data_IF_085802883816
#
_entry.id   IF_085802883816
#
_cell.length_a   1.000
_cell.length_b   1.000
_cell.length_c   1.000
_cell.angle_alpha   90.00
_cell.angle_beta   90.00
_cell.angle_gamma   90.00
#
_symmetry.space_group_name_H-M   'P 1'
#
loop_
_entity.id
_entity.type
_entity.pdbx_description
1 polymer ?
#
# COMPACT_ATOMS: atom_id res chain seq x y z
N UNK A 1 6.56 32.21 23.21
CA UNK A 1 7.23 31.57 21.44
C UNK A 1 6.76 30.53 21.17
N UNK A 2 7.34 29.33 21.66
CA UNK A 2 6.72 27.63 20.88
C UNK A 2 4.99 27.88 21.12
N UNK A 3 4.51 28.16 22.40
CA UNK A 3 2.77 28.18 22.28
C UNK A 3 2.33 29.03 20.98
N UNK A 4 2.79 30.31 21.13
CA UNK A 4 2.28 31.01 19.36
C UNK A 4 2.39 30.54 18.50
N UNK A 5 3.60 29.93 18.08
CA UNK A 5 3.94 28.85 16.83
C UNK A 5 3.09 27.16 16.93
N UNK A 6 2.85 26.39 17.83
CA UNK A 6 2.12 25.39 18.49
C UNK A 6 0.70 26.41 17.88
N UNK A 7 0.05 27.48 18.09
CA UNK A 7 -1.42 28.05 18.10
C UNK A 7 -1.50 28.00 16.55
N UNK A 8 -0.24 28.86 15.83
CA UNK A 8 -0.44 29.03 14.42
C UNK A 8 -0.35 27.94 13.79
N UNK A 9 0.39 26.94 13.90
CA UNK A 9 0.17 25.54 13.02
C UNK A 9 -1.48 25.04 12.97
N UNK A 10 -1.85 24.75 14.26
CA UNK A 10 -3.37 24.47 14.64
C UNK A 10 -4.15 25.05 13.56
N UNK A 11 -4.32 26.72 13.88
CA UNK A 11 -4.79 27.46 12.46
C UNK A 11 -4.78 26.77 11.28
N UNK A 12 -3.50 26.42 10.98
CA UNK A 12 -3.33 26.39 9.59
C UNK A 12 -3.87 24.70 9.04
N UNK A 13 -3.81 23.99 10.05
CA UNK A 13 -4.11 22.55 10.09
C UNK A 13 -5.61 22.30 10.18
N UNK A 14 -6.35 23.54 11.13
CA UNK A 14 -7.55 23.62 10.63
C UNK A 14 -8.04 23.88 9.44
N UNK A 15 -7.10 25.26 8.96
CA UNK A 15 -8.26 25.67 7.32
C UNK A 15 -7.73 24.66 6.29
N UNK A 16 -6.83 23.72 6.62
CA UNK A 16 -6.28 22.67 5.64
C UNK A 16 -7.99 21.25 5.66
N UNK A 17 -8.35 20.88 6.95
CA UNK A 17 -8.67 20.59 7.09
C UNK A 17 -10.37 20.62 6.76
N UNK A 18 -10.65 22.09 6.47
CA UNK A 18 -12.09 22.65 6.17
C UNK A 18 -11.79 22.69 4.62
N UNK A 19 -10.88 22.85 3.92
CA UNK A 19 -11.09 22.44 2.35
C UNK A 19 -10.61 20.62 2.46
N UNK A 20 -10.46 19.72 3.10
CA UNK A 20 -10.76 18.09 2.87
C UNK A 20 -11.80 18.03 3.01
N UNK A 21 -12.64 18.76 3.97
CA UNK A 21 -14.64 18.55 4.15
C UNK A 21 -14.84 19.07 3.37
N UNK A 22 -14.92 20.23 2.74
CA UNK A 22 -15.48 20.63 1.31
C UNK A 22 -14.87 19.85 0.11
N UNK A 23 -14.14 19.43 -0.50
CA UNK A 23 -13.46 18.33 -0.97
C UNK A 23 -14.77 17.19 -1.09
N UNK A 24 -14.43 16.46 0.18
CA UNK A 24 -15.36 15.13 0.31
C UNK A 24 -16.97 15.36 0.11
N UNK A 25 -17.61 16.86 0.51
CA UNK A 25 -18.88 17.50 0.14
C UNK A 25 -18.95 17.04 -1.42
N UNK A 26 -18.12 17.80 -2.12
CA UNK A 26 -18.30 18.27 -3.45
C UNK A 26 -17.81 16.97 -4.20
N UNK A 27 -16.98 15.72 -4.08
CA UNK A 27 -17.09 14.57 -4.66
C UNK A 27 -18.52 13.64 -4.60
N UNK A 28 -19.42 14.41 -3.40
CA UNK A 28 -20.65 13.33 -3.70
C UNK A 28 -22.01 13.89 -4.46
N UNK A 29 -21.45 15.06 -4.29
CA UNK A 29 -22.52 16.04 -5.47
C UNK A 29 -22.34 15.40 -7.14
N UNK A 30 -23.23 14.98 -7.18
CA UNK A 30 -24.02 14.47 -8.54
C UNK A 30 -23.75 15.93 -9.91
N UNK A 31 -23.64 17.59 -9.17
CA UNK A 31 -23.83 18.15 -9.85
C UNK A 31 -22.49 19.02 -10.14
N UNK A 32 -21.06 17.83 -9.51
CA UNK A 32 -20.12 18.49 -10.30
C UNK A 32 -19.30 19.56 -9.97
N UNK A 33 -19.43 20.24 -8.91
CA UNK A 33 -18.93 21.76 -8.72
C UNK A 33 -17.15 21.08 -8.35
N UNK A 34 -16.19 22.10 -8.70
CA UNK A 34 -14.99 21.68 -8.43
C UNK A 34 -14.15 22.48 -7.54
N UNK A 35 -14.30 21.27 -6.10
CA UNK A 35 -13.91 21.91 -4.60
C UNK A 35 -12.72 22.78 -5.18
N UNK A 36 -12.70 23.71 -3.77
CA UNK A 36 -11.38 24.99 -3.80
C UNK A 36 -10.09 24.26 -3.64
N UNK A 37 -10.05 22.98 -2.85
CA UNK A 37 -8.93 22.18 -2.62
C UNK A 37 -8.51 20.94 -4.47
N UNK A 38 -9.29 20.83 -4.93
CA UNK A 38 -8.79 20.29 -6.53
C UNK A 38 -8.03 21.97 -6.66
N UNK A 39 -8.73 22.93 -7.04
CA UNK A 39 -8.19 24.14 -8.09
C UNK A 39 -6.78 23.76 -7.29
N UNK A 40 -6.51 24.06 -5.97
CA UNK A 40 -4.71 24.40 -5.47
C UNK A 40 -4.17 23.14 -5.51
N UNK A 41 -4.39 22.10 -5.61
CA UNK A 41 -3.97 20.47 -5.96
C UNK A 41 -4.77 19.84 -7.18
N UNK A 42 -4.23 20.12 -8.23
CA UNK A 42 -4.97 19.10 -9.14
C UNK A 42 -4.85 17.89 -8.94
N UNK A 43 -3.81 17.44 -8.62
CA UNK A 43 -3.34 16.14 -8.23
C UNK A 43 -3.64 15.50 -6.88
N UNK A 44 -4.84 16.20 -6.35
CA UNK A 44 -5.23 15.55 -5.12
C UNK A 44 -6.18 14.53 -5.74
N UNK A 45 -6.15 13.18 -4.65
CA UNK A 45 -7.39 12.43 -4.77
C UNK A 45 -8.54 11.90 -4.23
N UNK A 46 -9.27 10.99 -3.81
CA UNK A 46 -10.44 10.95 -2.99
C UNK A 46 -10.05 11.20 -1.43
N UNK A 47 -10.88 11.64 -0.83
CA UNK A 47 -10.69 11.43 0.71
C UNK A 47 -11.76 10.50 1.37
N UNK A 48 -11.74 9.38 1.76
CA UNK A 48 -12.59 8.50 2.39
C UNK A 48 -13.35 8.80 3.56
N UNK A 49 -12.16 9.47 4.18
CA UNK A 49 -12.88 10.19 5.89
C UNK A 49 -12.32 11.70 5.96
N UNK A 50 -12.97 12.34 6.66
CA UNK A 50 -12.12 13.67 7.60
C UNK A 50 -11.12 13.55 7.85
N UNK A 51 -10.55 14.69 7.85
CA UNK A 51 -9.51 14.70 8.58
C UNK A 51 -8.89 15.38 9.53
N UNK A 52 -8.66 15.08 10.83
CA UNK A 52 -8.46 15.99 12.32
C UNK A 52 -7.50 16.13 12.20
N UNK A 53 -6.95 17.34 10.91
CA UNK A 53 -5.16 17.71 11.18
C UNK A 53 -4.89 18.58 12.24
N UNK A 54 -5.93 19.51 12.68
CA UNK A 54 -5.41 20.06 13.72
C UNK A 54 -5.37 19.32 15.13
N UNK A 55 -5.97 18.39 15.80
CA UNK A 55 -5.45 17.41 16.59
C UNK A 55 -4.58 16.19 16.13
N UNK A 56 -4.19 16.00 15.07
CA UNK A 56 -3.03 14.92 14.41
C UNK A 56 -2.21 15.98 14.77
N UNK A 57 -1.85 17.12 14.37
CA UNK A 57 -0.79 18.12 14.77
C UNK A 57 -0.42 18.01 16.15
N UNK A 58 -1.61 18.67 16.50
CA UNK A 58 -1.19 18.59 18.22
C UNK A 58 -0.52 17.31 19.22
N UNK A 59 -1.01 16.00 18.62
CA UNK A 59 -0.47 14.71 18.83
C UNK A 59 0.86 14.53 18.09
N UNK A 60 1.68 15.06 17.23
CA UNK A 60 2.80 14.54 17.01
C UNK A 60 3.35 15.46 16.89
N UNK A 61 3.16 16.99 17.75
CA UNK A 61 3.93 17.79 18.09
C UNK A 61 4.51 17.77 19.76
N UNK A 62 3.45 17.13 20.32
CA UNK A 62 3.32 16.91 21.54
C UNK A 62 4.84 15.70 21.86
N UNK A 63 4.52 14.78 20.95
CA UNK A 63 5.87 13.76 20.58
C UNK A 63 7.10 14.11 20.43
N UNK A 64 7.28 15.03 19.07
CA UNK A 64 8.12 15.58 18.06
C UNK A 64 8.67 16.81 18.67
N UNK A 65 7.75 17.76 19.25
CA UNK A 65 8.47 19.25 19.59
C UNK A 65 8.38 20.07 18.57
N UNK A 66 7.79 19.78 17.35
CA UNK A 66 7.61 20.48 16.29
C UNK A 66 7.68 22.30 16.38
N UNK A 67 6.36 22.72 17.15
CA UNK A 67 6.34 23.85 17.08
C UNK A 67 7.19 24.95 17.97
N UNK A 68 8.31 23.70 19.03
CA UNK A 68 9.13 24.37 19.81
C UNK A 68 10.96 24.59 19.14
N UNK A 69 11.01 24.07 17.53
CA UNK A 69 12.13 24.06 16.97
C UNK A 69 12.49 25.92 16.94
N UNK A 70 13.11 25.81 17.31
CA UNK A 70 13.87 27.18 17.01
C UNK A 70 14.05 27.64 15.40
N UNK A 71 14.99 26.63 15.09
CA UNK A 71 16.11 27.21 13.38
C UNK A 71 15.03 26.11 12.23
N UNK A 72 14.43 25.31 12.77
CA UNK A 72 13.75 24.18 11.65
C UNK A 72 12.51 23.83 11.72
N UNK A 73 12.36 24.62 10.45
CA UNK A 73 10.69 24.67 10.26
C UNK A 73 10.17 22.77 10.10
N UNK A 74 9.20 23.11 10.37
CA UNK A 74 8.15 21.84 10.01
C UNK A 74 8.59 20.97 8.43
N UNK A 75 9.27 19.79 8.43
CA UNK A 75 10.03 18.95 7.36
C UNK A 75 8.81 17.96 6.90
N UNK A 76 9.45 17.59 5.17
CA UNK A 76 8.14 16.91 4.86
C UNK A 76 7.64 15.86 5.44
N UNK A 77 8.94 15.30 6.44
CA UNK A 77 8.83 13.65 7.09
C UNK A 77 7.26 14.37 8.25
N UNK A 78 7.81 15.61 8.99
CA UNK A 78 6.85 16.32 10.15
C UNK A 78 5.28 15.92 9.38
N UNK A 79 5.43 16.52 8.77
CA UNK A 79 3.57 16.58 8.02
C UNK A 79 3.31 15.13 7.53
N UNK A 80 4.10 14.14 6.78
CA UNK A 80 4.05 12.88 6.31
C UNK A 80 2.84 12.07 7.90
N UNK A 81 4.00 12.06 8.56
CA UNK A 81 3.66 11.90 9.98
C UNK A 81 2.49 12.45 10.45
N UNK A 82 2.10 13.67 10.55
CA UNK A 82 0.66 14.50 10.95
C UNK A 82 -0.20 13.91 10.36
N UNK A 83 -0.86 13.71 8.76
CA UNK A 83 -1.10 13.09 7.94
C UNK A 83 -1.90 11.60 8.02
N UNK A 84 -0.59 11.33 7.80
CA UNK A 84 -0.90 9.24 9.07
C UNK A 84 -1.52 9.49 10.15
N UNK A 85 -1.19 10.12 11.52
CA UNK A 85 -2.05 10.01 12.29
C UNK A 85 -3.27 10.31 12.68
N UNK A 86 -3.82 11.56 10.94
CA UNK A 86 -4.84 12.25 10.80
C UNK A 86 -5.78 11.18 10.29
N UNK A 87 -5.52 10.05 9.56
CA UNK A 87 -5.94 9.26 9.19
C UNK A 87 -6.44 7.87 10.06
N UNK A 88 -5.42 7.83 11.33
CA UNK A 88 -5.30 6.85 12.03
C UNK A 88 -6.78 7.58 13.28
N UNK A 89 -6.63 8.74 13.17
CA UNK A 89 -7.54 9.17 14.16
C UNK A 89 -9.11 9.36 13.52
N UNK A 90 -9.25 9.87 12.36
CA UNK A 90 -10.39 9.19 11.40
C UNK A 90 -10.74 7.94 11.82
N UNK A 91 -10.06 7.00 11.24
CA UNK A 91 -10.65 5.75 10.81
C UNK A 91 -11.02 4.71 12.87
N UNK A 92 -9.96 5.31 13.17
CA UNK A 92 -10.48 4.75 15.08
C UNK A 92 -11.58 4.94 15.57
N UNK A 93 -11.98 6.96 15.65
CA UNK A 93 -12.71 7.64 16.47
C UNK A 93 -14.08 7.36 15.34
N UNK A 94 -14.36 7.55 14.26
CA UNK A 94 -15.86 7.43 13.34
C UNK A 94 -15.93 6.58 12.40
N UNK A 95 -14.91 5.57 11.31
CA UNK A 95 -15.49 4.66 11.14
C UNK A 95 -15.38 3.26 11.48
N UNK A 96 -14.64 3.19 12.61
CA UNK A 96 -13.93 1.92 13.01
C UNK A 96 -13.28 1.23 12.06
N UNK A 97 -11.99 0.99 12.61
CA UNK A 97 -11.00 0.18 11.68
C UNK A 97 -11.36 -1.12 11.49
N UNK A 98 -11.59 -1.83 10.01
CA UNK A 98 -11.97 -3.35 10.16
C UNK A 98 -11.25 -3.62 9.45
N UNK A 99 -10.10 -3.21 8.31
CA UNK A 99 -9.23 -3.93 7.36
C UNK A 99 -7.78 -3.01 7.83
N UNK A 100 -6.61 -3.90 7.90
CA UNK A 100 -5.70 -2.86 7.70
C UNK A 100 -4.92 -3.66 6.57
N UNK A 101 -4.32 -3.17 5.64
CA UNK A 101 -3.39 -3.75 4.36
C UNK A 101 -2.09 -3.36 4.54
N UNK A 102 -0.97 -4.25 4.76
CA UNK A 102 0.35 -4.19 4.47
C UNK A 102 1.10 -4.23 3.17
N UNK A 103 1.71 -3.21 3.01
CA UNK A 103 2.69 -3.53 2.21
C UNK A 103 3.42 -4.54 2.49
N UNK A 104 4.76 -5.52 1.94
CA UNK A 104 5.53 -6.69 2.23
C UNK A 104 6.76 -5.89 2.39
N UNK A 105 7.68 -5.82 1.68
CA UNK A 105 8.54 -5.21 1.29
C UNK A 105 8.75 -3.47 1.90
N UNK A 106 10.09 -2.82 2.66
CA UNK A 106 10.31 -1.82 3.21
C UNK A 106 9.06 -1.11 4.31
N UNK A 107 7.91 -2.31 4.55
CA UNK A 107 6.84 -1.66 5.52
C UNK A 107 6.84 -3.07 6.80
N UNK A 108 6.92 -4.09 6.68
CA UNK A 108 7.05 -5.00 7.45
C UNK A 108 8.26 -5.61 7.88
N UNK A 109 9.01 -5.46 7.37
CA UNK A 109 10.40 -6.03 7.29
C UNK A 109 11.67 -4.97 5.88
N UNK A 110 12.74 -5.05 5.96
CA UNK A 110 13.71 -4.19 5.21
C UNK A 110 13.93 -4.74 3.67
N UNK A 111 14.10 -4.31 2.78
CA UNK A 111 13.94 -5.06 1.41
C UNK A 111 14.41 -6.18 1.17
N UNK A 112 13.96 -7.10 0.70
CA UNK A 112 14.04 -8.35 0.19
C UNK A 112 14.53 -8.83 1.26
N UNK A 113 14.10 -8.83 2.64
CA UNK A 113 14.14 -9.49 4.03
C UNK A 113 12.92 -10.35 3.82
N UNK A 114 12.86 -11.35 4.53
CA UNK A 114 11.75 -11.89 5.37
C UNK A 114 11.14 -11.23 6.36
N UNK A 115 9.84 -11.54 6.82
CA UNK A 115 9.16 -11.30 8.76
C UNK A 115 9.51 -12.67 9.37
N UNK A 116 10.72 -11.87 10.49
CA UNK A 116 11.36 -12.91 11.77
C UNK A 116 10.65 -12.50 12.55
N UNK A 117 10.35 -13.94 13.12
CA UNK A 117 9.68 -14.14 15.08
C UNK A 117 9.78 -12.90 16.02
N UNK A 118 10.92 -12.00 15.97
CA UNK A 118 11.19 -11.62 16.68
C UNK A 118 10.84 -9.81 16.30
N UNK A 119 10.11 -9.77 15.29
CA UNK A 119 9.48 -8.46 14.41
C UNK A 119 8.27 -7.52 15.61
N UNK A 120 8.40 -6.67 15.70
CA UNK A 120 7.50 -6.04 16.91
C UNK A 120 6.50 -5.89 16.08
N UNK A 121 6.29 -5.61 15.09
CA UNK A 121 4.87 -5.46 14.45
C UNK A 121 3.69 -6.88 14.61
N UNK A 122 4.41 -7.72 14.52
CA UNK A 122 3.82 -9.15 14.60
C UNK A 122 2.84 -9.44 15.75
N UNK A 123 3.44 -8.36 17.07
CA UNK A 123 2.47 -9.00 18.20
C UNK A 123 1.37 -7.61 17.78
N UNK A 124 1.59 -6.48 17.44
CA UNK A 124 0.36 -5.60 17.55
C UNK A 124 -0.84 -6.20 15.94
N UNK A 125 0.17 -7.01 15.17
CA UNK A 125 -0.72 -7.15 13.96
C UNK A 125 -1.44 -7.97 14.71
N UNK A 126 -1.61 -9.25 15.74
CA UNK A 126 -1.94 -10.28 16.71
C UNK A 126 -3.10 -9.69 17.47
N UNK A 127 -2.65 -8.78 18.11
CA UNK A 127 -3.71 -7.82 18.71
C UNK A 127 -4.72 -7.50 17.94
N UNK A 128 -4.21 -6.30 17.09
CA UNK A 128 -5.69 -6.41 15.81
C UNK A 128 -6.65 -7.10 15.37
N UNK A 129 -6.10 -8.00 14.95
CA UNK A 129 -6.77 -9.50 14.78
C UNK A 129 -7.51 -10.36 15.58
N UNK A 130 -7.17 -10.04 17.21
CA UNK A 130 -7.81 -10.87 18.17
C UNK A 130 -9.56 -9.73 18.98
N UNK A 131 -8.90 -8.14 18.34
CA UNK A 131 -10.40 -7.18 18.89
C UNK A 131 -10.74 -6.94 17.38
N UNK A 132 -10.73 -7.90 16.04
CA UNK A 132 -11.76 -7.83 15.05
C UNK A 132 -11.24 -7.27 14.18
N UNK A 133 -10.08 -6.66 13.70
CA UNK A 133 -9.47 -6.33 12.37
C UNK A 133 -9.29 -7.44 11.43
N UNK A 134 -9.42 -7.35 10.42
CA UNK A 134 -8.65 -8.10 9.08
C UNK A 134 -7.52 -7.46 8.43
N UNK A 135 -6.68 -8.74 8.31
CA UNK A 135 -5.65 -8.63 7.54
C UNK A 135 -5.51 -8.69 5.82
N UNK A 136 -4.52 -7.99 5.54
CA UNK A 136 -4.19 -7.91 4.06
C UNK A 136 -2.95 -7.81 4.13
N UNK A 137 -2.25 -8.59 3.30
CA UNK A 137 -0.57 -8.44 2.87
C UNK A 137 -0.54 -8.75 1.34
N UNK A 138 -0.29 -7.24 0.84
CA UNK A 138 -0.13 -6.81 -0.68
C UNK A 138 0.89 -6.98 -0.66
N UNK A 139 1.71 -7.55 -1.82
CA UNK A 139 2.96 -7.81 -2.16
C UNK A 139 3.01 -7.82 -4.11
N UNK A 140 3.64 -7.09 -4.84
CA UNK A 140 4.00 -7.00 -6.04
C UNK A 140 5.01 -8.64 -6.10
N UNK A 141 5.29 -9.14 -5.41
CA UNK A 141 5.50 -10.89 -5.54
C UNK A 141 4.49 -11.86 -5.91
N UNK A 142 4.35 -11.57 -6.89
CA UNK A 142 3.93 -12.92 -7.56
C UNK A 142 4.11 -14.45 -7.82
N UNK A 143 3.37 -15.24 -6.97
CA UNK A 143 3.80 -17.12 -7.01
C UNK A 143 2.76 -17.46 -6.62
N UNK A 144 2.29 -18.56 -7.34
CA UNK A 144 1.21 -19.95 -7.51
C UNK A 144 1.13 -20.41 -6.74
N UNK A 145 2.22 -20.61 -5.59
CA UNK A 145 2.42 -21.54 -3.95
C UNK A 145 2.51 -20.68 -3.22
N UNK A 146 1.34 -21.45 -2.08
CA UNK A 146 1.73 -20.65 -0.99
C UNK A 146 2.92 -20.53 0.07
N UNK A 147 3.53 -21.84 -0.20
CA UNK A 147 4.91 -22.40 -0.01
C UNK A 147 5.95 -20.97 -0.15
N UNK A 148 6.08 -19.95 -1.00
CA UNK A 148 6.68 -18.82 -1.26
C UNK A 148 6.38 -17.57 -0.67
N UNK A 149 5.13 -17.75 -0.68
CA UNK A 149 4.12 -16.57 0.38
C UNK A 149 4.71 -17.17 2.33
N UNK A 150 4.58 -18.17 2.12
CA UNK A 150 5.05 -18.68 3.93
C UNK A 150 6.43 -17.79 4.09
N UNK A 151 7.42 -19.05 3.05
CA UNK A 151 9.01 -18.44 3.31
C UNK A 151 8.72 -16.88 3.47
N UNK A 152 7.85 -15.62 3.19
CA UNK A 152 8.19 -14.22 3.27
C UNK A 152 7.55 -13.83 4.53
N UNK A 153 6.40 -14.28 4.82
CA UNK A 153 5.64 -13.90 5.75
C UNK A 153 5.55 -15.00 7.67
N UNK A 154 6.71 -15.91 7.32
CA UNK A 154 6.61 -16.98 8.17
C UNK A 154 6.49 -16.79 10.04
N UNK A 155 7.51 -15.56 10.04
CA UNK A 155 7.43 -15.02 11.34
C UNK A 155 5.56 -14.72 11.82
N UNK A 156 4.83 -14.04 10.92
CA UNK A 156 3.50 -13.78 11.29
C UNK A 156 2.78 -15.16 11.81
N UNK A 157 2.62 -15.81 10.44
CA UNK A 157 1.75 -16.85 10.01
C UNK A 157 2.41 -17.84 11.57
N UNK A 158 3.40 -18.40 11.55
CA UNK A 158 3.94 -19.07 12.57
C UNK A 158 3.54 -18.33 13.71
N UNK A 159 3.89 -17.34 14.30
CA UNK A 159 2.76 -16.80 15.43
C UNK A 159 1.47 -16.61 15.57
N UNK A 160 0.89 -16.47 14.51
CA UNK A 160 -0.71 -16.35 14.94
C UNK A 160 -0.74 -18.09 15.17
N UNK A 161 -0.59 -18.98 14.53
CA UNK A 161 -0.80 -20.38 14.67
C UNK A 161 -0.29 -20.73 15.97
N UNK A 162 1.19 -20.38 16.40
CA UNK A 162 1.18 -20.77 17.89
C UNK A 162 0.24 -19.73 18.95
N UNK A 163 -0.27 -18.62 18.87
CA UNK A 163 -1.01 -18.11 19.93
C UNK A 163 -2.43 -17.78 19.97
N UNK A 164 -3.09 -18.84 18.79
CA UNK A 164 -4.31 -18.72 18.53
C UNK A 164 -5.08 -20.76 18.34
N UNK A 165 -4.62 -21.53 19.60
CA UNK A 165 -5.11 -22.45 19.49
C UNK A 165 -6.67 -22.56 19.03
N UNK A 166 -7.01 -21.89 19.25
CA UNK A 166 -8.88 -22.20 18.93
C UNK A 166 -9.04 -21.25 17.71
N UNK A 167 -8.27 -21.27 16.72
CA UNK A 167 -8.40 -21.39 15.67
C UNK A 167 -9.47 -19.83 14.95
N UNK A 168 -9.39 -18.92 16.03
CA UNK A 168 -10.25 -18.06 16.00
C UNK A 168 -9.68 -16.96 14.98
N UNK A 169 -8.76 -17.07 14.54
CA UNK A 169 -7.87 -16.14 13.50
C UNK A 169 -8.09 -16.74 12.26
N UNK A 170 -8.39 -18.13 11.95
CA UNK A 170 -8.62 -18.56 10.90
C UNK A 170 -9.58 -17.67 9.72
N UNK A 171 -8.99 -17.68 8.97
CA UNK A 171 -10.16 -16.70 7.56
C UNK A 171 -9.55 -15.36 7.64
N UNK A 172 -8.92 -15.03 9.13
CA UNK A 172 -9.49 -13.30 9.33
C UNK A 172 -7.14 -12.33 8.64
N UNK A 173 -7.13 -12.84 7.81
CA UNK A 173 -5.78 -13.24 7.10
C UNK A 173 -5.62 -13.30 6.00
N UNK A 174 -5.46 -12.49 5.00
CA UNK A 174 -5.08 -12.99 3.28
C UNK A 174 -3.71 -12.18 3.04
N UNK A 175 -3.01 -12.95 1.91
CA UNK A 175 -2.30 -12.91 0.92
C UNK A 175 -2.42 -12.37 -0.02
N UNK A 176 -1.96 -11.21 -0.70
CA UNK A 176 -2.43 -10.72 -2.26
C UNK A 176 -1.22 -10.55 -2.49
N UNK A 177 -0.91 -11.83 -3.61
CA UNK A 177 0.08 -11.91 -4.42
C UNK A 177 0.63 -11.49 -5.71
N UNK A 178 1.24 -10.70 -6.35
CA UNK A 178 1.38 -10.47 -7.80
C UNK A 178 0.80 -9.04 -7.70
N UNK A 179 0.75 -8.41 -6.80
CA UNK A 179 -0.51 -7.42 -6.42
C UNK A 179 -1.88 -7.36 -6.26
N UNK A 180 -2.56 -8.31 -7.28
CA UNK A 180 -4.13 -8.27 -7.02
C UNK A 180 -3.97 -9.66 -8.38
N UNK A 181 -2.99 -10.59 -8.33
CA UNK A 181 -3.18 -11.78 -9.00
C UNK A 181 -3.44 -12.88 -8.52
N UNK A 182 -3.02 -13.30 -7.32
CA UNK A 182 -3.06 -14.52 -6.57
C UNK A 182 -3.16 -13.92 -5.07
N UNK A 183 -4.58 -15.04 -4.65
CA UNK A 183 -5.49 -14.75 -3.25
C UNK A 183 -5.04 -15.90 -2.46
N UNK A 184 -4.17 -15.61 -0.96
CA UNK A 184 -4.26 -17.50 0.12
C UNK A 184 -4.95 -16.44 1.22
N UNK A 185 -5.62 -17.49 1.82
CA UNK A 185 -6.33 -17.25 3.34
C UNK A 185 -5.38 -17.70 4.00
N UNK A 186 -5.65 -16.87 5.40
CA UNK A 186 -4.47 -17.32 6.41
C UNK A 186 -5.55 -19.13 6.82
N UNK A 187 -5.06 -20.31 7.07
CA UNK A 187 -5.87 -21.89 7.55
C UNK A 187 -4.41 -22.35 8.19
N UNK A 188 -4.43 -22.56 10.22
CA UNK A 188 -3.65 -22.88 10.60
C UNK A 188 -3.44 -24.49 10.16
N UNK A 189 -4.09 -25.66 9.73
CA UNK A 189 -4.32 -26.75 9.37
C UNK A 189 -4.04 -27.03 7.88
N UNK A 190 -3.72 -26.00 7.49
CA UNK A 190 -3.01 -25.79 5.65
C UNK A 190 -1.53 -26.17 5.49
N UNK A 191 -1.29 -27.09 4.48
CA UNK A 191 0.41 -27.26 4.20
C UNK A 191 0.85 -25.06 4.51
N UNK A 192 2.07 -24.80 4.97
CA UNK A 192 2.17 -23.80 4.98
C UNK A 192 1.50 -22.64 5.43
N UNK A 193 0.85 -22.90 6.44
CA UNK A 193 -0.46 -22.52 7.31
C UNK A 193 -1.41 -21.43 5.80
N UNK A 194 -1.53 -21.23 4.51
CA UNK A 194 -2.39 -20.40 3.84
C UNK A 194 -2.80 -21.68 2.86
N UNK A 195 -4.06 -21.51 2.35
CA UNK A 195 -4.59 -21.97 1.34
C UNK A 195 -5.12 -21.18 0.05
N UNK A 196 -5.15 -20.95 -1.18
CA UNK A 196 -5.58 -21.00 -2.37
C UNK A 196 -6.60 -20.88 -2.27
N UNK A 197 -7.39 -19.10 -2.57
CA UNK A 197 -8.83 -18.71 -2.45
C UNK A 197 -9.42 -19.13 -3.86
N UNK A 198 -10.32 -19.54 -4.08
CA UNK A 198 -10.86 -19.41 -5.55
C UNK A 198 -11.19 -18.01 -5.78
N UNK A 199 -10.84 -18.10 -7.48
CA UNK A 199 -10.95 -16.84 -8.19
C UNK A 199 -12.39 -15.68 -8.07
N UNK A 200 -13.26 -16.47 -8.10
CA UNK A 200 -14.51 -15.60 -7.76
C UNK A 200 -15.00 -15.39 -6.79
N UNK A 201 -14.11 -15.67 -5.48
CA UNK A 201 -14.51 -15.22 -4.28
C UNK A 201 -14.24 -13.95 -3.85
N UNK A 202 -12.90 -13.32 -4.73
CA UNK A 202 -12.05 -12.33 -4.54
C UNK A 202 -11.90 -11.59 -5.52
N UNK A 203 -12.30 -11.76 -6.73
CA UNK A 203 -11.82 -11.12 -8.21
C UNK A 203 -12.87 -10.25 -7.82
N UNK A 204 -12.33 -8.94 -8.84
CA UNK A 204 -13.39 -7.68 -8.60
C UNK A 204 -14.25 -7.64 -10.38
N UNK A 205 -15.41 -7.60 -10.78
CA UNK A 205 -16.17 -7.19 -12.03
C UNK A 205 -14.86 -6.83 -12.74
N UNK A 206 -14.89 -5.85 -12.18
CA UNK A 206 -13.80 -5.14 -13.88
C UNK A 206 -12.92 -6.08 -14.34
N UNK A 207 -11.81 -6.92 -13.14
CA UNK A 207 -11.07 -8.23 -13.49
C UNK A 207 -11.46 -8.72 -14.60
N UNK A 208 -12.94 -9.11 -14.83
CA UNK A 208 -13.01 -10.32 -15.87
C UNK A 208 -13.03 -10.09 -17.16
N UNK A 209 -12.75 -8.95 -17.46
CA UNK A 209 -12.11 -8.57 -18.74
C UNK A 209 -11.02 -8.71 -18.82
N UNK A 210 -10.12 -9.33 -18.05
CA UNK A 210 -8.24 -9.37 -17.88
C UNK A 210 -8.49 -10.84 -18.29
N UNK A 211 -9.17 -11.21 -19.66
CA UNK A 211 -9.11 -12.40 -20.28
C UNK A 211 -7.12 -12.67 -20.66
N UNK A 212 -6.99 -13.99 -20.59
CA UNK A 212 -5.74 -14.29 -21.16
C UNK A 212 -5.28 -13.50 -22.57
N UNK A 213 -6.42 -13.31 -23.41
CA UNK A 213 -6.02 -12.73 -24.88
C UNK A 213 -5.39 -11.24 -24.31
N UNK A 214 -6.19 -10.35 -23.58
CA UNK A 214 -5.80 -9.18 -23.29
C UNK A 214 -4.81 -8.99 -22.57
N UNK A 215 -4.56 -10.19 -22.02
CA UNK A 215 -3.02 -10.24 -20.64
C UNK A 215 -2.05 -10.20 -21.57
N UNK A 216 -1.99 -11.19 -22.18
CA UNK A 216 -1.17 -11.14 -23.21
C UNK A 216 -0.30 -10.37 -24.32
N UNK A 217 -1.74 -9.67 -24.49
CA UNK A 217 -1.41 -8.35 -25.94
C UNK A 217 -0.72 -7.15 -24.60
N UNK A 218 -1.06 -6.66 -23.31
CA UNK A 218 -0.72 -6.04 -22.92
C UNK A 218 1.04 -6.31 -22.60
N UNK A 219 0.92 -7.14 -21.62
CA UNK A 219 2.52 -7.80 -21.85
C UNK A 219 3.73 -8.19 -22.91
N UNK A 220 2.75 -8.38 -24.09
CA UNK A 220 3.83 -8.36 -25.32
C UNK A 220 4.16 -7.23 -25.95
N UNK A 221 3.16 -5.98 -25.18
CA UNK A 221 3.81 -4.67 -25.79
C UNK A 221 5.09 -4.05 -24.71
N UNK A 222 4.91 -5.05 -23.20
CA UNK A 222 5.99 -4.56 -22.24
C UNK A 222 7.02 -5.20 -22.48
N UNK A 223 7.29 -6.27 -22.88
CA UNK A 223 8.02 -7.17 -23.30
C UNK A 223 8.65 -6.31 -24.73
N UNK A 224 8.08 -5.59 -25.09
CA UNK A 224 8.60 -5.72 -26.46
C UNK A 224 9.71 -3.91 -26.03
N UNK A 225 8.80 -3.18 -25.20
CA UNK A 225 9.15 -2.05 -24.66
C UNK A 225 10.23 -2.42 -24.35
N UNK A 226 10.64 -3.30 -23.02
CA UNK A 226 11.41 -3.74 -22.26
C UNK A 226 12.91 -3.70 -22.94
N UNK A 227 12.92 -5.00 -24.00
CA UNK A 227 13.76 -5.34 -25.13
C UNK A 227 14.51 -3.69 -25.68
N UNK A 228 13.63 -2.86 -26.05
CA UNK A 228 13.92 -1.51 -26.81
C UNK A 228 14.61 -0.75 -25.91
N UNK A 229 14.47 -0.90 -24.54
CA UNK A 229 14.95 -0.21 -23.63
C UNK A 229 16.51 -0.97 -23.79
N UNK A 230 16.58 -2.24 -23.18
CA UNK A 230 18.00 -2.74 -23.02
C UNK A 230 18.68 -2.62 -24.36
N UNK A 231 18.18 -2.62 -25.32
CA UNK A 231 18.75 -2.07 -26.51
C UNK A 231 19.54 -1.13 -26.74
N UNK A 232 18.96 0.12 -26.41
CA UNK A 232 19.40 1.51 -26.52
C UNK A 232 19.79 1.73 -25.29
N UNK A 233 19.51 1.50 -24.06
CA UNK A 233 20.42 1.67 -22.69
C UNK A 233 21.59 0.76 -22.73
N UNK A 234 21.79 0.27 -23.46
CA UNK A 234 22.91 -1.55 -23.68
C UNK A 234 22.72 -2.00 -22.21
N UNK A 235 21.54 -2.01 -21.75
CA UNK A 235 21.69 -2.79 -20.11
C UNK A 235 21.85 -4.55 -20.42
N UNK A 236 22.64 -4.81 -19.29
CA UNK A 236 23.14 -6.37 -19.44
C UNK A 236 22.24 -6.71 -18.39
N UNK A 237 21.16 -7.20 -19.32
CA UNK A 237 19.89 -7.97 -18.41
C UNK A 237 19.40 -8.75 -19.11
N UNK A 238 18.53 -9.98 -18.50
CA UNK A 238 17.76 -11.02 -19.16
C UNK A 238 16.39 -10.59 -19.12
N UNK A 239 15.49 -10.92 -20.12
CA UNK A 239 13.88 -10.80 -20.13
C UNK A 239 13.29 -11.99 -18.76
N UNK A 240 12.69 -11.68 -18.23
CA UNK A 240 11.63 -12.64 -17.72
C UNK A 240 9.82 -12.68 -17.93
N UNK A 241 9.61 -13.50 -18.37
CA UNK A 241 8.16 -13.15 -18.74
C UNK A 241 7.18 -14.28 -18.32
N UNK A 242 6.63 -13.80 -17.02
CA UNK A 242 5.24 -14.61 -16.60
C UNK A 242 3.93 -14.89 -17.11
N UNK A 243 3.17 -15.71 -15.84
CA UNK A 243 1.91 -15.51 -16.43
C UNK A 243 0.92 -14.18 -16.85
N UNK A 244 1.09 -13.20 -15.63
CA UNK A 244 0.86 -12.16 -15.20
C UNK A 244 1.47 -10.83 -15.27
N UNK A 245 3.30 -11.18 -15.63
CA UNK A 245 4.06 -10.11 -15.51
C UNK A 245 5.49 -10.37 -16.26
N UNK A 246 5.68 -9.36 -16.63
CA UNK A 246 7.01 -9.31 -17.61
C UNK A 246 8.34 -8.41 -17.14
N UNK A 247 9.76 -8.56 -16.97
CA UNK A 247 10.29 -7.61 -16.16
C UNK A 247 11.54 -8.29 -17.10
N UNK A 248 12.59 -7.43 -16.78
CA UNK A 248 14.47 -7.68 -16.94
C UNK A 248 14.90 -7.76 -15.44
N UNK A 249 15.88 -8.56 -15.16
CA UNK A 249 16.62 -8.93 -14.34
C UNK A 249 18.05 -8.95 -14.79
N UNK A 250 19.01 -8.69 -13.80
CA UNK A 250 20.71 -8.51 -14.07
C UNK A 250 21.08 -10.24 -13.75
N UNK A 251 22.28 -10.08 -14.07
CA UNK A 251 22.79 -11.51 -13.64
C UNK A 251 23.68 -11.30 -12.40
N UNK A 252 23.37 -13.03 -11.79
CA UNK A 252 23.60 -12.51 -10.13
C UNK A 252 25.28 -11.66 -10.19
N UNK A 253 25.06 -10.74 -9.30
CA UNK A 253 26.77 -9.90 -8.98
C UNK A 253 26.72 -8.63 -9.09
N UNK A 254 25.69 -8.45 -10.57
CA UNK A 254 25.70 -7.30 -11.20
C UNK A 254 24.42 -6.51 -10.66
N UNK A 255 24.96 -4.91 -10.43
CA UNK A 255 24.45 -3.98 -9.90
C UNK A 255 23.76 -2.86 -11.31
N UNK A 256 22.62 -2.52 -11.12
CA UNK A 256 22.07 -1.87 -12.18
C UNK A 256 21.58 0.03 -11.15
N UNK A 257 22.27 0.62 -11.72
CA UNK A 257 22.38 2.22 -11.64
C UNK A 257 20.54 2.36 -11.49
N UNK A 258 20.47 3.62 -10.39
CA UNK A 258 18.98 3.58 -10.04
C UNK A 258 18.32 4.34 -11.42
N UNK A 259 19.13 5.00 -12.23
CA UNK A 259 18.69 5.95 -12.90
C UNK A 259 18.09 5.52 -14.10
N UNK A 260 19.14 4.26 -14.81
CA UNK A 260 18.70 3.01 -15.51
C UNK A 260 17.68 2.60 -15.35
N UNK A 261 17.10 2.20 -14.29
CA UNK A 261 16.20 1.52 -13.85
C UNK A 261 14.61 2.56 -13.83
N UNK A 262 14.63 3.74 -13.67
CA UNK A 262 13.77 4.48 -13.29
C UNK A 262 13.84 5.50 -15.11
N UNK A 263 14.60 5.11 -15.62
CA UNK A 263 14.76 5.43 -17.27
C UNK A 263 13.96 4.39 -18.25
N UNK A 264 13.79 3.18 -17.78
CA UNK A 264 12.96 1.89 -17.94
C UNK A 264 12.27 2.47 -17.64
N UNK A 265 11.28 2.74 -16.17
CA UNK A 265 10.07 2.26 -15.69
C UNK A 265 9.15 3.32 -16.66
N UNK A 266 9.96 4.44 -16.59
CA UNK A 266 8.92 5.81 -17.35
C UNK A 266 8.78 5.34 -19.10
N UNK A 267 10.05 4.63 -19.19
CA UNK A 267 9.78 4.80 -21.01
C UNK A 267 8.93 3.49 -21.31
N UNK A 268 8.88 2.65 -20.45
CA UNK A 268 8.03 1.21 -20.53
C UNK A 268 6.91 1.71 -20.37
N UNK A 269 6.49 2.46 -19.41
CA UNK A 269 4.98 3.19 -18.85
C UNK A 269 4.18 4.41 -19.68
N UNK A 270 4.95 4.99 -20.31
CA UNK A 270 4.56 5.65 -21.39
C UNK A 270 4.22 4.49 -22.72
N UNK A 271 4.75 3.58 -22.97
CA UNK A 271 4.80 3.32 -24.26
C UNK A 271 3.24 1.99 -23.72
N UNK A 272 3.24 1.54 -22.90
CA UNK A 272 2.72 0.63 -22.92
C UNK A 272 0.74 1.38 -22.69
N UNK A 273 1.17 2.56 -21.77
CA UNK A 273 -0.59 3.40 -21.66
C UNK A 273 -0.99 3.87 -22.77
N UNK A 274 0.32 4.29 -23.80
CA UNK A 274 -0.37 4.72 -25.51
C UNK A 274 -0.79 3.96 -26.26
N UNK A 275 -0.77 2.31 -25.68
CA UNK A 275 -1.11 1.70 -26.62
C UNK A 275 -2.87 0.75 -26.14
N UNK A 276 -3.92 0.07 -27.13
CA UNK A 276 -4.72 -0.07 -27.01
C UNK A 276 -4.47 -1.42 -25.83
N UNK A 277 -3.38 -1.84 -25.26
CA UNK A 277 -3.66 -3.08 -24.53
C UNK A 277 -3.45 -2.33 -23.26
N UNK A 278 -2.72 -1.36 -22.58
CA UNK A 278 -2.51 -0.25 -21.61
C UNK A 278 -4.09 0.22 -21.57
N UNK A 279 -4.57 0.30 -22.55
CA UNK A 279 -6.22 1.50 -22.14
C UNK A 279 -6.99 0.35 -21.73
N UNK A 280 -6.89 -0.84 -21.98
CA UNK A 280 -7.59 -2.02 -21.23
C UNK A 280 -7.66 -2.36 -19.86
N UNK A 281 -6.48 -2.49 -19.63
CA UNK A 281 -6.05 -3.68 -18.28
C UNK A 281 -5.03 -2.43 -17.68
N UNK A 282 -5.85 -1.96 -16.21
CA UNK A 282 -4.69 -1.67 -15.71
C UNK A 282 -3.11 -2.26 -15.53
N UNK A 283 -2.13 -1.57 -15.25
CA UNK A 283 -0.90 -2.57 -15.35
C UNK A 283 -0.22 -1.64 -13.93
N UNK A 284 1.13 -1.68 -13.91
CA UNK A 284 2.29 -1.57 -12.44
C UNK A 284 3.17 -1.67 -12.99
N UNK A 285 4.59 -0.56 -13.72
CA UNK A 285 5.70 -0.78 -14.05
C UNK A 285 6.60 -0.01 -12.86
N UNK A 286 7.02 -0.91 -12.68
CA UNK A 286 7.97 -0.20 -11.28
C UNK A 286 9.83 -0.59 -11.41
N UNK A 287 10.54 0.11 -10.59
CA UNK A 287 11.68 0.01 -10.43
C UNK A 287 11.45 -0.85 -8.93
N UNK A 288 12.11 -2.09 -9.15
CA UNK A 288 12.32 -3.14 -8.02
C UNK A 288 14.16 -3.12 -7.16
N UNK A 289 14.73 -2.14 -7.09
CA UNK A 289 15.54 -1.76 -6.94
C UNK A 289 16.89 -2.40 -7.47
N UNK A 290 16.63 -3.09 -8.16
CA UNK A 290 17.54 -4.21 -9.45
C UNK A 290 17.27 -4.74 -10.03
N UNK A 291 16.04 -4.97 -10.53
CA UNK A 291 15.31 -5.32 -11.99
C UNK A 291 13.88 -4.41 -12.10
N UNK A 292 13.12 -4.52 -12.87
CA UNK A 292 12.33 -3.48 -13.14
C UNK A 292 11.07 -4.84 -14.01
N UNK A 293 9.50 -4.68 -13.26
CA UNK A 293 8.87 -5.56 -13.61
C UNK A 293 7.79 -4.50 -14.33
N UNK A 294 6.80 -5.12 -14.98
CA UNK A 294 5.34 -4.81 -15.23
C UNK A 294 4.43 -5.91 -15.00
N UNK A 295 3.99 -5.63 -14.47
CA UNK A 295 2.48 -6.55 -13.64
C UNK A 295 1.25 -5.88 -14.26
N UNK A 296 0.16 -7.06 -14.18
CA UNK A 296 -1.42 -6.71 -14.67
C UNK A 296 -1.84 -6.60 -12.92
N UNK A 297 -2.20 -5.37 -13.00
CA UNK A 297 -3.31 -4.84 -12.15
C UNK A 297 -2.32 -3.81 -11.32
N UNK A 298 -3.05 -3.61 -10.16
CA UNK A 298 -1.97 -2.68 -9.23
C UNK A 298 -2.62 -2.83 -8.23
N UNK A 299 -1.81 -2.43 -6.85
CA UNK A 299 -2.25 -2.29 -5.39
C UNK A 299 -3.36 -1.56 -5.30
N UNK A 300 -3.92 -0.89 -5.78
CA UNK A 300 -5.01 -0.72 -5.86
C UNK A 300 -6.59 -1.74 -6.17
N UNK A 301 -6.00 -2.73 -6.92
CA UNK A 301 -6.99 -3.57 -7.32
C UNK A 301 -6.68 -4.99 -6.11
N UNK A 302 -5.82 -4.63 -5.82
CA UNK A 302 -4.83 -5.83 -4.60
C UNK A 302 -5.97 -5.44 -2.81
N UNK A 303 -6.05 -4.06 -2.63
CA UNK A 303 -6.60 -3.77 -1.97
C UNK A 303 -8.30 -3.97 -1.80
N UNK A 304 -8.63 -3.47 -2.78
CA UNK A 304 -10.34 -3.46 -3.25
C UNK A 304 -10.79 -5.26 -3.14
N UNK A 305 -9.74 -6.50 -3.81
CA UNK A 305 -9.89 -7.59 -3.75
C UNK A 305 -9.78 -7.80 -2.28
N UNK A 306 -9.41 -7.18 -1.75
CA UNK A 306 -8.88 -7.92 -0.03
C UNK A 306 -10.66 -7.32 0.44
N UNK A 307 -10.94 -6.33 0.32
CA UNK A 307 -12.01 -5.49 0.85
C UNK A 307 -13.18 -6.45 0.49
N UNK A 308 -13.38 -6.82 -0.63
CA UNK A 308 -14.09 -7.70 -1.21
C UNK A 308 -14.46 -9.18 -0.63
N UNK A 309 -13.32 -9.68 -0.52
CA UNK A 309 -13.36 -10.78 0.08
C UNK A 309 -13.61 -11.03 1.50
N UNK A 310 -13.11 -9.97 2.83
CA UNK A 310 -13.97 -9.70 3.78
C UNK A 310 -15.39 -9.02 3.94
N UNK A 311 -15.84 -9.62 3.10
CA UNK A 311 -17.05 -9.06 2.62
C UNK A 311 -17.93 -7.83 2.04
N UNK A 312 -16.90 -7.27 1.43
CA UNK A 312 -17.28 -5.95 1.19
C UNK A 312 -17.29 -4.19 2.21
N UNK A 313 -15.80 -4.44 3.09
CA UNK A 313 -15.34 -3.66 3.44
C UNK A 313 -15.10 -2.54 2.75
N UNK A 314 -15.89 -1.36 3.70
CA UNK A 314 -15.39 0.30 2.80
C UNK A 314 -14.32 0.67 2.84
N UNK A 315 -13.61 1.19 1.79
CA UNK A 315 -12.78 2.16 1.72
C UNK A 315 -12.46 3.55 2.97
N UNK A 316 -13.79 3.89 3.32
CA UNK A 316 -13.69 4.68 4.64
C UNK A 316 -13.44 3.88 6.04
N UNK A 317 -13.12 2.47 5.62
CA UNK A 317 -13.10 1.39 7.52
C UNK A 317 -11.04 0.83 7.11
N UNK A 318 -10.85 1.05 5.59
CA UNK A 318 -10.01 0.23 5.57
C UNK A 318 -8.15 1.28 5.76
N UNK A 319 -7.40 0.92 6.31
CA UNK A 319 -6.24 1.53 6.43
C UNK A 319 -5.01 0.51 4.90
N UNK A 320 -4.65 1.11 4.26
CA UNK A 320 -3.12 0.57 3.70
C UNK A 320 -1.79 0.97 4.51
N UNK A 321 -1.14 0.64 4.91
CA UNK A 321 0.33 0.91 5.40
C UNK A 321 1.35 0.14 3.98
N UNK A 322 2.32 1.76 3.43
CA UNK A 322 2.89 1.16 2.63
C UNK A 322 3.99 2.35 2.52
N UNK A 323 5.16 2.02 1.66
CA UNK A 323 5.85 2.88 1.06
C UNK A 323 6.26 3.75 0.02
N UNK A 324 5.79 5.16 0.04
CA UNK A 324 5.70 5.65 -1.32
C UNK A 324 7.26 6.07 -1.74
N UNK A 325 8.47 6.24 -1.03
CA UNK A 325 9.60 6.63 -1.34
C UNK A 325 10.22 5.95 -2.59
N UNK A 326 9.81 4.63 -2.26
CA UNK A 326 10.96 3.93 -3.31
C UNK A 326 10.38 3.69 -4.72
N UNK A 327 8.90 3.88 -5.06
CA UNK A 327 8.20 4.07 -5.82
C UNK A 327 8.17 5.05 -6.93
N UNK A 328 9.35 5.32 -7.45
CA UNK A 328 9.56 6.04 -8.05
C UNK A 328 9.18 5.22 -9.62
N UNK A 329 7.59 4.97 -9.77
CA UNK A 329 6.68 3.53 -9.97
C UNK A 329 5.75 3.62 -9.71
N UNK A 330 5.21 3.96 -8.87
CA UNK A 330 3.58 4.12 -8.20
C UNK A 330 3.00 3.01 -7.51
N UNK A 331 3.95 1.89 -7.26
CA UNK A 331 3.34 0.63 -6.61
C UNK A 331 2.22 1.28 -5.60
N UNK A 332 2.74 1.43 -4.32
CA UNK A 332 1.60 1.60 -2.84
C UNK A 332 1.13 3.20 -3.19
N UNK A 333 1.41 4.15 -3.99
CA UNK A 333 0.46 5.12 -4.78
C UNK A 333 -0.60 5.17 -5.09
N UNK A 334 -0.65 3.61 -5.71
CA UNK A 334 -1.82 3.37 -6.19
C UNK A 334 -3.30 2.95 -4.90
N UNK A 335 -2.34 2.27 -3.96
CA UNK A 335 -3.42 1.87 -3.25
C UNK A 335 -4.22 3.10 -2.27
N UNK A 336 -4.16 4.11 -2.33
CA UNK A 336 -4.53 5.92 -2.01
C UNK A 336 -6.05 6.08 -2.99
N UNK A 337 -6.13 4.74 -3.68
CA UNK A 337 -7.32 4.99 -5.05
C UNK A 337 -8.32 4.17 -4.03
N UNK A 338 -7.76 2.96 -3.38
CA UNK A 338 -8.89 2.07 -2.62
C UNK A 338 -8.90 2.19 -1.32
N UNK A 339 -8.46 3.14 -1.03
CA UNK A 339 -8.66 3.32 0.89
C UNK A 339 -7.69 4.57 1.39
N UNK A 340 -8.02 4.68 3.03
CA UNK A 340 -6.84 5.36 3.55
C UNK A 340 -5.54 4.95 3.62
N UNK A 341 -4.60 5.68 3.27
CA UNK A 341 -3.14 5.14 3.26
C UNK A 341 -2.38 5.67 3.84
N UNK A 342 -1.58 5.29 5.16
CA UNK A 342 -0.68 5.74 5.78
C UNK A 342 0.67 5.52 5.02
N UNK A 343 1.68 6.36 4.61
CA UNK A 343 2.91 6.83 4.23
C UNK A 343 3.72 6.28 5.07
N UNK A 344 4.58 5.10 5.16
CA UNK A 344 5.40 4.44 6.19
C UNK A 344 7.20 4.72 5.35
N UNK A 345 8.40 5.10 5.99
CA UNK A 345 9.36 5.35 5.54
C UNK A 345 10.22 4.31 5.94
N UNK A 346 9.99 2.98 6.93
CA UNK A 346 10.68 2.27 7.59
C UNK A 346 9.96 0.85 8.47
N UNK A 347 10.45 -0.20 8.78
CA UNK A 347 9.27 -1.26 9.38
C UNK A 347 9.19 -0.54 10.91
N UNK A 348 10.51 0.09 11.53
CA UNK A 348 9.95 1.02 12.66
C UNK A 348 9.14 2.56 12.81
N UNK A 349 8.68 2.57 11.73
CA UNK A 349 7.19 3.62 11.12
C UNK A 349 6.19 2.58 11.48
N UNK A 350 6.25 1.39 10.88
CA UNK A 350 4.89 0.81 11.00
C UNK A 350 4.47 0.63 12.20
N UNK A 351 5.48 0.17 12.99
CA UNK A 351 5.73 -0.16 14.39
C UNK A 351 4.67 1.10 15.24
N UNK A 352 5.32 2.59 15.01
CA UNK A 352 4.96 3.54 15.88
C UNK A 352 3.77 3.61 15.08
N UNK A 353 3.06 3.66 14.04
CA UNK A 353 1.73 3.92 13.58
C UNK A 353 1.09 2.53 14.07
N UNK A 354 0.92 1.49 14.28
CA UNK A 354 -0.03 0.60 14.71
C UNK A 354 -0.01 0.88 16.35
N UNK A 355 1.30 1.23 17.05
CA UNK A 355 0.97 1.76 18.42
C UNK A 355 -0.03 3.10 18.70
N UNK A 356 -0.24 3.56 17.37
CA UNK A 356 -0.97 4.47 17.30
C UNK A 356 -2.21 4.07 17.48
N UNK A 357 -2.24 3.51 16.28
CA UNK A 357 -3.75 2.65 15.80
C UNK A 357 -4.44 1.95 17.19
N UNK A 358 -3.85 1.26 18.22
CA UNK A 358 -3.76 0.58 19.30
C UNK A 358 -4.35 1.90 20.65
N UNK A 359 -3.26 2.75 20.67
CA UNK A 359 -3.45 4.11 21.73
C UNK A 359 -5.36 4.72 21.92
N UNK A 360 -5.15 5.12 20.34
CA UNK A 360 -6.20 6.06 19.96
C UNK A 360 -7.85 5.56 19.55
N UNK A 361 -7.33 4.24 19.31
CA UNK A 361 -8.47 3.60 19.77
C UNK A 361 -9.45 2.99 20.71
N UNK A 362 -8.65 3.47 21.72
CA UNK A 362 -9.01 3.24 23.61
C UNK A 362 -8.37 1.80 23.82
N UNK A 363 -7.98 0.94 22.70
CA UNK A 363 -7.36 -0.27 23.20
C UNK A 363 -6.24 -0.03 23.66
N UNK A 364 -5.90 -0.85 25.28
CA UNK A 364 -4.65 -1.08 25.94
C UNK A 364 -3.84 -2.34 25.50
N UNK A 365 -2.51 -2.04 25.20
CA UNK A 365 -1.70 -3.67 24.49
C UNK A 365 -2.06 -4.63 25.68
#
# INVERSE_FOLDING_TARGET
>A
MASNALNRYCQIMQDIEELVNDHILQSRNEQGSISKLKLLVPSVGLFFTPLPLQDAFRYQDAQRRISSRRFVAPSFNDIRLVLNTAQVMSLVRNSRLELVTFDGDVTLYDDGEVLKPEDPCIERIITMMRIGTRIGLVTAAGYTEAKEYHRRFAGLLDAIAASDHSHKLEHKLVVMGGESNFMFTYTPTAPYKLEQVPDADWRLPEMETWTHENVNALLDVAEQALRDCIKTLAIPVSVLRKSHAVGIYPEKGTRLSREILEETVLNVRQLISASLAGQRIPFCAFNGGNDVFVDIGDKSYGVMACQRYFGGIEAAKTLHVGDQFLSAGANDFKARLACCTAWIASPKETVQLLDEVVELGGHTP
#
